data_IF_228698629628
#
_entry.id   IF_228698629628
#
_cell.length_a   1.000
_cell.length_b   1.000
_cell.length_c   1.000
_cell.angle_alpha   90.00
_cell.angle_beta   90.00
_cell.angle_gamma   90.00
#
_symmetry.space_group_name_H-M   'P 1'
#
loop_
_entity.id
_entity.type
_entity.pdbx_description
1 polymer ?
#
# COMPACT_ATOMS: atom_id res chain seq x y z
N UNK A 1 7.83 -11.71 11.25
CA UNK A 1 7.72 -10.57 10.12
C UNK A 1 9.15 -9.80 10.37
N UNK A 2 9.99 -10.64 9.86
CA UNK A 2 10.76 -9.56 10.71
C UNK A 2 12.32 -9.08 9.52
N UNK A 3 11.78 -8.74 8.23
CA UNK A 3 12.61 -8.42 7.40
C UNK A 3 12.06 -7.20 6.13
N UNK A 4 10.75 -6.80 6.72
CA UNK A 4 10.60 -5.29 6.24
C UNK A 4 10.70 -4.38 7.38
N UNK A 5 11.40 -2.67 6.91
CA UNK A 5 11.26 -2.02 7.86
C UNK A 5 10.13 -1.81 8.34
N UNK A 6 9.90 -1.55 9.84
CA UNK A 6 8.68 -1.31 10.46
C UNK A 6 7.44 -0.14 9.59
N UNK A 7 8.11 0.84 9.09
CA UNK A 7 7.69 1.78 8.67
C UNK A 7 6.86 1.29 7.46
N UNK A 8 7.42 0.80 6.00
CA UNK A 8 7.42 0.19 5.21
C UNK A 8 5.93 -0.56 5.61
N UNK A 9 6.12 -1.88 6.59
CA UNK A 9 5.30 -2.27 7.11
C UNK A 9 3.99 -1.91 7.52
N UNK A 10 3.99 -0.58 8.21
CA UNK A 10 2.52 -0.07 8.36
C UNK A 10 1.59 0.67 7.80
N UNK A 11 2.94 1.09 6.30
CA UNK A 11 1.95 1.80 5.22
C UNK A 11 1.52 0.91 4.30
N UNK A 12 1.88 -0.37 3.90
CA UNK A 12 1.68 -1.07 3.31
C UNK A 12 0.16 -1.85 3.98
N UNK A 13 0.10 -2.12 5.36
CA UNK A 13 -1.15 -2.42 6.15
C UNK A 13 -1.97 -1.47 5.86
N UNK A 14 -1.64 0.00 5.82
CA UNK A 14 -2.76 1.07 5.73
C UNK A 14 -3.06 1.06 4.09
N UNK A 15 -2.29 0.95 3.49
CA UNK A 15 -2.63 0.90 2.03
C UNK A 15 -3.42 -0.43 1.55
N UNK A 16 -2.93 -1.64 1.64
CA UNK A 16 -3.83 -2.41 1.68
C UNK A 16 -5.42 -2.54 2.56
N UNK A 17 -5.63 -1.65 3.43
CA UNK A 17 -6.68 -1.72 4.46
C UNK A 17 -7.42 -0.71 3.38
N UNK A 18 -7.18 0.57 3.29
CA UNK A 18 -8.07 1.20 2.31
C UNK A 18 -8.52 0.62 1.03
N UNK A 19 -7.54 0.17 0.47
CA UNK A 19 -7.67 -0.66 -1.30
C UNK A 19 -9.30 -1.64 -1.11
N UNK A 20 -9.33 -2.63 0.01
CA UNK A 20 -9.85 -3.83 0.34
C UNK A 20 -11.51 -3.66 0.96
N UNK A 21 -11.08 -2.36 1.74
CA UNK A 21 -12.55 -2.04 2.75
C UNK A 21 -12.56 -1.05 2.80
N UNK A 22 -12.44 0.68 1.95
CA UNK A 22 -12.70 1.48 1.50
C UNK A 22 -13.09 1.86 0.63
N UNK A 23 -14.53 2.14 0.50
CA UNK A 23 -15.22 1.61 -1.00
C UNK A 23 -15.09 3.55 -1.66
N UNK A 24 -15.11 4.56 -0.78
CA UNK A 24 -15.25 5.73 -1.45
C UNK A 24 -13.92 6.12 -1.20
N UNK A 25 -12.63 5.70 -1.35
CA UNK A 25 -11.26 5.88 -1.13
C UNK A 25 -11.34 4.94 -2.73
N UNK A 26 -11.08 5.52 -3.93
CA UNK A 26 -10.19 5.08 -5.91
C UNK A 26 -9.26 4.61 -5.10
N UNK A 27 -8.68 3.53 -5.55
CA UNK A 27 -8.04 2.65 -5.17
C UNK A 27 -6.11 3.11 -5.29
N UNK A 28 -6.53 4.40 -6.33
CA UNK A 28 -5.04 5.06 -7.10
C UNK A 28 -4.56 6.06 -6.55
N UNK A 29 -5.82 6.20 -5.49
CA UNK A 29 -5.44 7.65 -4.35
C UNK A 29 -5.10 7.25 -3.33
N UNK A 30 -5.29 5.85 -2.56
CA UNK A 30 -4.55 4.80 -1.75
C UNK A 30 -3.22 4.48 -1.80
N UNK A 31 -3.40 4.35 -2.82
CA UNK A 31 -1.53 3.97 -3.60
C UNK A 31 -0.56 5.53 -3.52
N UNK A 32 -1.06 6.77 -3.88
CA UNK A 32 -0.53 8.02 -3.99
C UNK A 32 -0.07 8.08 -2.51
N UNK A 33 -1.32 8.16 -1.83
CA UNK A 33 -0.74 8.34 -0.34
C UNK A 33 -0.29 8.18 0.39
N UNK A 34 -0.51 6.27 0.16
CA UNK A 34 0.80 5.59 0.89
C UNK A 34 2.29 5.83 0.24
N UNK A 35 2.38 5.79 -0.85
CA UNK A 35 3.90 6.39 -1.82
C UNK A 35 4.07 7.49 -0.93
N UNK A 36 3.17 8.96 -1.08
CA UNK A 36 4.08 9.75 -0.18
C UNK A 36 4.26 9.53 1.41
N UNK A 37 3.54 8.97 2.32
CA UNK A 37 3.72 8.38 3.36
C UNK A 37 5.52 7.72 3.19
N UNK A 38 5.69 6.76 2.51
CA UNK A 38 6.69 6.61 1.92
C UNK A 38 7.75 7.47 2.03
N UNK A 39 8.15 8.16 0.60
CA UNK A 39 9.00 8.66 0.66
C UNK A 39 9.40 9.83 1.86
N UNK A 40 8.43 10.25 2.96
CA UNK A 40 8.34 11.08 4.24
C UNK A 40 8.81 10.47 5.32
N UNK A 41 8.74 9.23 5.30
CA UNK A 41 8.95 8.21 6.85
C UNK A 41 10.04 7.33 6.48
N UNK A 42 10.04 7.05 4.68
CA UNK A 42 10.99 5.73 4.87
C UNK A 42 11.97 6.46 3.71
N UNK A 43 12.58 5.26 2.57
CA UNK A 43 13.77 5.49 1.39
C UNK A 43 12.75 5.82 0.46
N UNK A 44 13.88 6.10 -0.32
CA UNK A 44 13.21 6.66 -2.30
C UNK A 44 13.09 5.30 -2.82
N UNK A 45 13.86 4.44 -2.25
CA UNK A 45 13.45 2.63 -2.69
C UNK A 45 12.00 1.88 -2.13
N UNK A 46 11.95 2.45 -1.11
CA UNK A 46 10.50 2.05 -0.58
C UNK A 46 9.14 1.79 -0.68
N UNK A 47 9.41 3.71 -1.74
CA UNK A 47 8.30 3.97 -2.59
C UNK A 47 7.87 2.84 -3.60
N UNK A 48 8.93 2.43 -4.37
CA UNK A 48 8.82 1.53 -5.61
C UNK A 48 8.56 0.23 -5.63
N UNK A 49 8.71 -0.50 -4.32
CA UNK A 49 8.62 -1.40 -3.22
C UNK A 49 7.37 -1.67 -3.13
N UNK A 50 6.28 -0.53 -2.40
CA UNK A 50 5.26 -0.47 -1.86
C UNK A 50 4.19 -0.24 -2.98
N UNK A 51 4.56 0.43 -4.44
CA UNK A 51 3.88 1.18 -5.47
C UNK A 51 3.58 -0.56 -5.93
N UNK A 52 4.61 -1.20 -6.57
CA UNK A 52 4.45 -2.80 -6.62
C UNK A 52 3.65 -3.45 -5.89
N UNK A 53 3.84 -3.62 -4.45
CA UNK A 53 3.14 -4.48 -3.90
C UNK A 53 1.27 -3.81 -4.21
N UNK A 54 1.24 -2.29 -3.89
CA UNK A 54 -0.56 -1.97 -3.73
C UNK A 54 -1.06 -1.92 -5.34
N UNK A 55 -0.52 -1.78 -6.10
CA UNK A 55 -1.01 -2.06 -7.63
C UNK A 55 -1.33 -3.34 -7.81
N UNK A 56 -0.12 -4.52 -7.29
CA UNK A 56 -0.64 -6.25 -7.37
C UNK A 56 -1.82 -6.12 -6.27
N UNK A 57 -1.96 -6.03 -5.13
CA UNK A 57 -3.24 -5.78 -4.27
C UNK A 57 -4.78 -5.53 -4.88
N UNK A 58 -4.83 -4.17 -5.70
CA UNK A 58 -5.61 -3.47 -6.52
C UNK A 58 -5.86 -4.25 -7.51
N UNK A 59 -5.02 -4.85 -8.19
CA UNK A 59 -5.26 -5.76 -9.37
C UNK A 59 -5.90 -6.84 -8.90
N UNK A 60 -5.86 -7.69 -7.88
CA UNK A 60 -6.18 -8.99 -7.51
C UNK A 60 -7.76 -8.69 -7.02
N UNK A 61 -8.32 -7.52 -6.11
CA UNK A 61 -8.88 -7.31 -5.21
C UNK A 61 -10.29 -7.97 -5.76
N UNK A 62 -10.60 -7.86 -6.42
CA UNK A 62 -12.44 -8.49 -7.38
C UNK A 62 -12.03 -10.30 -6.83
N UNK A 63 -10.77 -10.49 -7.11
CA UNK A 63 -10.73 -12.30 -6.82
C UNK A 63 -10.24 -12.66 -5.72
N UNK A 64 -10.39 -11.54 -4.46
CA UNK A 64 -10.16 -11.92 -3.13
C UNK A 64 -11.73 -12.19 -2.28
N UNK A 65 -12.12 -13.48 -2.02
CA UNK A 65 -13.23 -13.59 -1.31
C UNK A 65 -12.78 -13.50 0.40
N UNK A 66 -12.88 -12.16 0.08
CA UNK A 66 -12.78 -11.55 1.83
C UNK A 66 -14.70 -11.41 2.43
#
# INVERSE_FOLDING_TARGET
MDRLPAVDRNVLRIGIYEILWQEDVPDAVAIDEALALAKELSTEESSGYIHGVLGRISSIRQDLNL
#
